data_IF_752992192894
#
_entry.id   IF_752992192894
#
_cell.length_a   1.000
_cell.length_b   1.000
_cell.length_c   1.000
_cell.angle_alpha   90.00
_cell.angle_beta   90.00
_cell.angle_gamma   90.00
#
_symmetry.space_group_name_H-M   'P 1'
#
loop_
_entity.id
_entity.type
_entity.pdbx_description
1 polymer ?
#
# COMPACT_ATOMS: atom_id res chain seq x y z
N UNK A 1 31.36 13.56 24.19
CA UNK A 1 30.43 12.88 24.30
C UNK A 1 30.23 11.68 23.22
N UNK A 2 31.31 10.68 23.54
CA UNK A 2 30.66 9.79 22.21
C UNK A 2 30.31 8.72 22.85
N UNK A 3 29.04 8.39 22.42
CA UNK A 3 28.27 7.14 23.07
C UNK A 3 28.50 5.86 22.08
N UNK A 4 29.34 5.45 23.10
CA UNK A 4 29.83 3.79 22.77
C UNK A 4 28.74 2.75 22.88
N UNK A 5 28.57 2.67 21.08
CA UNK A 5 27.64 1.86 20.54
C UNK A 5 27.43 1.02 20.82
N UNK A 6 28.13 -0.02 21.87
CA UNK A 6 28.56 -1.17 22.69
C UNK A 6 27.00 -0.98 23.96
N UNK A 7 26.68 -0.13 24.20
CA UNK A 7 25.74 -0.29 25.20
C UNK A 7 24.73 0.07 24.72
N UNK A 8 24.46 0.71 23.86
CA UNK A 8 22.86 0.97 22.76
C UNK A 8 22.30 -0.54 22.62
N UNK A 9 23.29 -1.26 22.01
CA UNK A 9 23.38 -2.57 21.74
C UNK A 9 23.01 -3.66 23.01
N UNK A 10 23.64 -3.88 23.84
CA UNK A 10 23.58 -3.90 24.87
C UNK A 10 22.20 -4.27 25.69
N UNK A 11 21.96 -2.89 25.73
CA UNK A 11 20.89 -2.47 26.20
C UNK A 11 19.37 -2.48 25.61
N UNK A 12 19.58 -2.91 24.23
CA UNK A 12 18.28 -2.97 23.59
C UNK A 12 18.27 -4.04 22.65
N UNK A 13 18.71 -5.34 23.12
CA UNK A 13 19.57 -6.21 22.00
C UNK A 13 18.44 -7.26 21.31
N UNK A 14 17.46 -7.24 22.29
CA UNK A 14 16.10 -7.91 22.30
C UNK A 14 15.33 -7.06 20.90
N UNK A 15 15.55 -5.93 20.74
CA UNK A 15 14.43 -5.23 19.84
C UNK A 15 15.24 -5.06 18.28
N UNK A 16 16.87 -5.46 18.61
CA UNK A 16 17.11 -5.21 17.45
C UNK A 16 17.60 -6.78 16.71
N UNK A 17 17.25 -8.07 17.99
CA UNK A 17 17.33 -9.46 17.28
C UNK A 17 15.87 -9.35 16.41
N UNK A 18 14.67 -8.77 16.61
CA UNK A 18 13.49 -8.99 16.07
C UNK A 18 13.21 -8.01 14.60
N UNK A 19 14.13 -6.72 14.93
CA UNK A 19 14.46 -5.85 13.62
C UNK A 19 14.76 -6.88 12.53
N UNK A 20 15.98 -7.08 12.93
CA UNK A 20 16.74 -8.01 12.18
C UNK A 20 15.93 -9.86 11.57
N UNK A 21 15.23 -10.19 12.35
CA UNK A 21 14.27 -11.81 12.10
C UNK A 21 13.70 -11.05 11.01
N UNK A 22 12.47 -9.76 11.57
CA UNK A 22 11.25 -9.00 10.83
C UNK A 22 12.03 -8.58 9.50
N UNK A 23 13.33 -7.72 8.90
CA UNK A 23 13.99 -7.87 7.76
C UNK A 23 14.42 -8.60 7.30
N UNK A 24 15.14 -9.70 7.64
CA UNK A 24 15.43 -11.11 7.14
C UNK A 24 13.92 -11.78 6.42
N UNK A 25 13.04 -12.01 7.39
CA UNK A 25 11.41 -12.50 6.42
C UNK A 25 11.38 -12.04 5.25
N UNK A 26 11.57 -10.48 5.81
CA UNK A 26 10.89 -9.50 4.45
C UNK A 26 11.79 -9.56 2.97
N UNK A 27 13.30 -9.93 3.06
CA UNK A 27 14.10 -10.25 2.29
C UNK A 27 13.82 -11.26 1.72
N UNK A 28 13.34 -12.47 2.42
CA UNK A 28 13.14 -14.06 1.64
C UNK A 28 12.09 -13.93 1.02
N UNK A 29 10.82 -12.93 2.05
CA UNK A 29 9.51 -13.04 1.00
C UNK A 29 9.74 -12.02 -0.39
N UNK A 30 10.72 -11.17 -0.25
CA UNK A 30 11.12 -10.36 -1.83
C UNK A 30 11.66 -11.00 -2.96
N UNK A 31 12.79 -11.89 -2.18
CA UNK A 31 13.06 -13.12 -3.74
C UNK A 31 12.18 -14.13 -3.94
N UNK A 32 11.21 -14.04 -3.32
CA UNK A 32 10.51 -15.47 -3.79
C UNK A 32 9.77 -14.95 -4.60
N UNK A 33 8.77 -13.68 -4.40
CA UNK A 33 8.19 -13.17 -5.15
C UNK A 33 8.73 -12.22 -6.68
N UNK A 34 10.00 -12.38 -6.13
CA UNK A 34 11.36 -11.80 -7.29
C UNK A 34 11.10 -13.06 -8.40
N UNK A 35 11.00 -13.88 -8.11
CA UNK A 35 11.24 -15.34 -8.85
C UNK A 35 9.98 -16.10 -9.39
N UNK A 36 9.05 -15.63 -8.89
CA UNK A 36 7.67 -15.83 -9.55
C UNK A 36 7.02 -14.37 -10.22
N UNK A 37 7.50 -13.53 -10.68
CA UNK A 37 7.68 -12.53 -11.25
C UNK A 37 8.11 -12.22 -12.83
N UNK A 38 7.72 -13.06 -13.55
CA UNK A 38 8.24 -13.58 -14.70
C UNK A 38 7.61 -12.77 -15.64
N UNK A 39 6.41 -11.70 -15.90
CA UNK A 39 5.56 -10.75 -16.71
C UNK A 39 5.45 -9.30 -15.57
N UNK A 40 5.09 -8.07 -16.42
CA UNK A 40 4.36 -6.97 -15.75
C UNK A 40 2.78 -7.46 -15.47
N UNK A 41 2.30 -8.29 -15.82
CA UNK A 41 1.09 -8.34 -14.87
C UNK A 41 1.58 -9.69 -14.14
N UNK A 42 2.44 -10.24 -13.73
CA UNK A 42 2.91 -10.96 -12.66
C UNK A 42 3.29 -9.97 -11.49
N UNK A 43 3.91 -9.00 -12.11
CA UNK A 43 4.63 -8.35 -11.21
C UNK A 43 3.01 -7.04 -10.66
N UNK A 44 2.74 -6.59 -11.66
CA UNK A 44 1.81 -5.75 -11.10
C UNK A 44 0.47 -6.64 -10.41
N UNK A 45 -0.24 -7.53 -10.73
CA UNK A 45 -1.67 -7.68 -10.13
C UNK A 45 -1.43 -9.57 -9.92
N UNK A 46 -0.03 -9.99 -9.60
CA UNK A 46 0.06 -11.78 -9.34
C UNK A 46 -0.50 -12.29 -9.78
N UNK A 47 -0.71 -11.95 -11.00
CA UNK A 47 -1.38 -13.36 -12.12
C UNK A 47 -3.00 -12.73 -12.23
N UNK A 48 -3.35 -12.07 -11.40
CA UNK A 48 -5.21 -12.29 -10.87
C UNK A 48 -5.35 -13.75 -10.50
N UNK A 49 -4.27 -14.30 -10.20
CA UNK A 49 -4.80 -15.43 -9.26
C UNK A 49 -5.05 -15.57 -7.38
N UNK A 50 -4.24 -14.16 -7.06
CA UNK A 50 -4.54 -13.59 -5.50
C UNK A 50 -5.90 -13.96 -5.01
N UNK A 51 -5.95 -14.66 -3.61
CA UNK A 51 -7.55 -14.88 -2.87
C UNK A 51 -8.44 -13.56 -2.33
N UNK A 52 -9.12 -13.25 -2.46
CA UNK A 52 -9.34 -11.80 -1.71
C UNK A 52 -8.94 -11.71 -0.58
N UNK A 53 -9.29 -12.42 0.01
CA UNK A 53 -8.67 -12.52 1.46
C UNK A 53 -7.04 -11.65 1.61
N UNK A 54 -6.48 -12.20 1.02
CA UNK A 54 -5.14 -11.86 -0.05
C UNK A 54 -4.58 -10.54 -0.42
N UNK A 55 -5.72 -10.30 -0.95
CA UNK A 55 -5.97 -8.75 -1.55
C UNK A 55 -6.18 -7.66 -0.14
N UNK A 56 -7.27 -8.32 0.57
CA UNK A 56 -7.64 -7.31 1.57
C UNK A 56 -6.32 -7.65 2.37
N UNK A 57 -5.80 -8.18 3.14
CA UNK A 57 -4.95 -8.27 3.89
C UNK A 57 -3.72 -6.97 3.19
N UNK A 58 -3.46 -7.39 2.07
CA UNK A 58 -2.30 -6.47 1.31
C UNK A 58 -2.30 -4.71 1.27
N UNK A 59 -4.04 -5.29 1.22
CA UNK A 59 -4.46 -3.39 0.89
C UNK A 59 -4.57 -3.17 2.24
N UNK A 60 -4.88 -3.38 3.74
CA UNK A 60 -4.40 -3.11 4.23
C UNK A 60 -3.37 -2.78 5.29
N UNK A 61 -2.05 -3.51 4.75
CA UNK A 61 -0.57 -3.42 4.70
C UNK A 61 -0.60 -2.17 4.19
N UNK A 62 -1.01 -1.63 3.09
CA UNK A 62 -0.16 -0.78 2.69
C UNK A 62 -1.15 0.60 2.85
N UNK A 63 -1.80 0.55 3.80
CA UNK A 63 -2.05 1.91 5.05
C UNK A 63 -1.56 1.99 6.22
N UNK A 64 -1.10 0.90 6.53
CA UNK A 64 -0.37 0.88 7.91
C UNK A 64 0.99 1.36 7.36
N UNK A 65 0.65 2.54 8.21
CA UNK A 65 2.07 3.59 7.87
C UNK A 65 2.97 4.28 8.96
N UNK A 66 3.86 4.92 8.97
CA UNK A 66 4.13 5.86 10.46
C UNK A 66 3.03 6.41 10.75
N UNK A 67 2.63 7.60 9.97
CA UNK A 67 1.44 8.54 9.70
C UNK A 67 0.47 7.75 10.34
N UNK A 68 0.14 6.44 10.00
CA UNK A 68 -1.51 6.00 10.69
C UNK A 68 -1.40 5.71 12.00
N UNK A 69 0.00 5.17 12.37
CA UNK A 69 0.07 4.93 13.85
C UNK A 69 0.37 6.27 14.75
N UNK A 70 1.63 7.05 14.49
CA UNK A 70 1.73 8.30 15.15
C UNK A 70 1.08 9.37 14.96
N UNK A 71 0.98 9.63 14.14
CA UNK A 71 0.35 10.69 13.05
C UNK A 71 -1.22 10.40 13.40
N UNK A 72 -2.22 9.39 13.23
CA UNK A 72 -3.45 9.49 14.18
C UNK A 72 -3.45 8.81 15.04
N UNK A 73 -2.58 8.84 15.99
CA UNK A 73 -2.77 8.78 17.12
C UNK A 73 -2.65 9.85 17.98
N UNK A 74 -1.34 10.70 17.85
CA UNK A 74 -1.46 11.94 17.91
C UNK A 74 -2.48 12.83 18.10
N UNK A 75 -3.07 12.44 17.02
CA UNK A 75 -4.25 13.78 17.08
C UNK A 75 -5.22 13.24 17.41
N UNK A 76 -5.46 12.02 18.11
CA UNK A 76 -6.45 11.72 19.21
C UNK A 76 -5.90 12.02 20.21
N UNK A 77 -4.85 11.94 20.59
CA UNK A 77 -4.41 12.63 21.75
C UNK A 77 -4.83 14.17 21.95
N UNK A 78 -4.34 15.00 20.78
CA UNK A 78 -4.86 16.57 20.77
C UNK A 78 -6.39 16.81 21.07
N UNK A 79 -7.27 15.89 20.11
CA UNK A 79 -8.19 16.17 20.13
C UNK A 79 -9.50 15.22 20.67
N UNK A 80 -9.19 14.28 21.30
CA UNK A 80 -9.61 13.23 22.49
C UNK A 80 -10.80 12.46 21.88
N UNK A 81 -11.60 11.61 22.16
CA UNK A 81 -12.44 10.78 21.95
C UNK A 81 -13.40 11.17 20.30
N UNK A 82 -13.41 12.65 20.34
CA UNK A 82 -14.77 13.05 18.98
C UNK A 82 -13.23 12.47 17.86
N UNK A 83 -12.19 12.16 17.88
CA UNK A 83 -11.29 11.40 16.76
C UNK A 83 -11.47 10.13 16.83
N UNK A 84 -12.45 9.34 17.30
CA UNK A 84 -12.41 8.25 16.77
C UNK A 84 -13.95 7.99 15.65
N UNK A 85 -14.11 8.50 15.29
CA UNK A 85 -14.98 9.09 14.59
C UNK A 85 -14.28 8.93 12.77
N UNK A 86 -13.22 9.60 12.83
CA UNK A 86 -12.48 9.53 11.40
C UNK A 86 -11.56 7.97 11.15
N UNK A 87 -11.10 7.04 12.00
CA UNK A 87 -11.23 5.48 11.31
C UNK A 87 -12.72 4.91 11.00
N UNK A 88 -13.97 4.91 11.99
CA UNK A 88 -14.88 4.12 11.51
C UNK A 88 -15.32 5.08 10.23
N UNK A 89 -15.57 6.28 10.03
CA UNK A 89 -15.36 6.94 8.28
C UNK A 89 -14.45 6.48 7.17
N UNK A 90 -13.08 6.07 7.44
CA UNK A 90 -12.08 5.78 6.93
C UNK A 90 -12.48 4.06 6.07
N UNK A 91 -12.58 3.46 7.57
CA UNK A 91 -13.72 1.87 7.46
C UNK A 91 -15.23 1.99 6.39
N UNK A 92 -15.55 2.80 6.43
CA UNK A 92 -17.32 3.35 5.98
C UNK A 92 -16.47 3.58 4.50
N UNK A 93 -15.65 4.50 4.26
CA UNK A 93 -15.78 4.88 2.71
C UNK A 93 -14.83 3.82 2.39
N UNK A 94 -13.94 3.22 2.90
CA UNK A 94 -13.07 2.32 1.76
C UNK A 94 -14.38 1.68 1.89
N UNK A 95 -15.23 0.64 2.08
CA UNK A 95 -16.30 -0.54 2.04
C UNK A 95 -17.15 0.53 1.22
N UNK A 96 -17.24 1.47 0.89
CA UNK A 96 -18.25 1.93 -0.10
C UNK A 96 -17.41 1.95 -1.52
N UNK A 97 -16.09 2.03 -1.73
CA UNK A 97 -14.80 2.72 -2.54
C UNK A 97 -15.13 1.21 -3.12
N UNK A 98 -15.01 -0.23 -2.47
CA UNK A 98 -14.52 -1.46 -2.94
C UNK A 98 -15.82 -2.06 -3.42
N UNK A 99 -17.14 -1.69 -2.52
CA UNK A 99 -18.55 -1.60 -2.78
C UNK A 99 -18.95 -1.35 -4.23
N UNK A 100 -18.83 0.01 -4.71
CA UNK A 100 -19.13 0.86 -5.66
C UNK A 100 -18.43 0.77 -6.95
N UNK A 101 -17.52 0.56 -6.43
CA UNK A 101 -16.34 1.64 -7.76
C UNK A 101 -15.52 0.20 -8.32
N UNK A 102 -15.16 -0.93 -7.21
CA UNK A 102 -14.20 -1.92 -7.71
C UNK A 102 -15.07 -2.75 -8.63
N UNK A 103 -16.35 -3.00 -8.67
CA UNK A 103 -16.70 -4.32 -9.69
C UNK A 103 -16.73 -3.78 -11.20
N UNK A 104 -16.97 -2.22 -11.28
CA UNK A 104 -17.37 -2.06 -12.70
C UNK A 104 -16.11 -1.69 -13.01
N UNK A 105 -14.59 -1.44 -12.25
CA UNK A 105 -13.58 -1.34 -12.53
C UNK A 105 -12.97 -3.14 -12.89
N UNK A 106 -13.21 -3.84 -12.34
CA UNK A 106 -12.76 -4.83 -12.54
C UNK A 106 -13.18 -5.68 -13.49
N UNK A 107 -14.60 -4.99 -14.09
CA UNK A 107 -15.06 -5.52 -15.54
C UNK A 107 -14.33 -4.95 -16.36
N UNK A 108 -13.86 -3.95 -16.36
CA UNK A 108 -13.77 -3.46 -17.67
C UNK A 108 -11.83 -3.34 -17.67
N UNK A 109 -11.26 -3.40 -16.29
CA UNK A 109 -9.69 -4.24 -16.48
C UNK A 109 -9.46 -5.62 -17.10
N UNK A 110 -10.40 -6.52 -17.43
CA UNK A 110 -11.10 -7.53 -17.01
C UNK A 110 -10.84 -7.76 -19.05
N UNK A 111 -11.74 -6.69 -19.24
CA UNK A 111 -12.13 -6.70 -20.71
C UNK A 111 -10.99 -5.95 -21.44
N UNK A 112 -10.66 -5.43 -21.07
CA UNK A 112 -9.51 -4.32 -21.84
C UNK A 112 -7.94 -4.88 -21.72
N UNK A 113 -7.71 -5.68 -20.90
CA UNK A 113 -6.51 -6.54 -19.84
C UNK A 113 -5.78 -5.32 -19.38
N UNK A 114 -5.83 -4.10 -18.63
CA UNK A 114 -5.31 -2.95 -18.59
C UNK A 114 -5.04 -3.85 -17.01
N UNK A 115 -3.66 -3.32 -16.72
CA UNK A 115 -3.43 -3.68 -15.12
C UNK A 115 -3.41 -2.27 -14.37
N UNK A 116 -2.77 -1.07 -15.13
CA UNK A 116 -2.57 0.19 -14.27
C UNK A 116 -3.70 1.11 -14.52
N UNK A 117 -4.38 2.17 -13.20
CA UNK A 117 -5.18 3.35 -14.18
C UNK A 117 -4.96 3.93 -14.61
N UNK A 118 -3.57 4.61 -15.52
CA UNK A 118 -3.54 5.13 -16.43
C UNK A 118 -4.00 4.64 -17.74
N UNK A 119 -3.66 2.91 -17.97
CA UNK A 119 -4.43 2.33 -18.88
C UNK A 119 -5.27 1.78 -19.03
N UNK A 120 -5.75 2.30 -17.82
CA UNK A 120 -7.24 1.77 -17.61
C UNK A 120 -7.93 3.42 -18.15
N UNK A 121 -7.60 4.43 -17.96
CA UNK A 121 -8.76 5.62 -18.46
C UNK A 121 -7.92 5.61 -19.99
N UNK A 122 -6.72 5.75 -20.60
CA UNK A 122 -6.77 5.66 -21.74
C UNK A 122 -7.41 4.43 -22.43
N UNK A 123 -7.40 3.72 -22.18
CA UNK A 123 -8.34 2.45 -23.01
C UNK A 123 -9.81 2.90 -22.93
N UNK A 124 -10.73 3.44 -21.84
CA UNK A 124 -11.77 4.27 -21.48
C UNK A 124 -12.31 5.30 -22.58
N UNK A 125 -10.98 6.10 -22.62
CA UNK A 125 -11.20 7.69 -23.21
C UNK A 125 -10.42 7.63 -24.71
N UNK A 126 -10.25 6.53 -25.01
CA UNK A 126 -9.14 6.45 -26.42
C UNK A 126 -8.36 7.82 -26.35
N UNK A 127 -7.52 7.99 -25.22
CA UNK A 127 -6.70 9.26 -25.36
C UNK A 127 -4.97 8.52 -24.39
N UNK A 128 -3.72 8.70 -25.76
CA UNK A 128 -2.68 8.64 -25.27
C UNK A 128 -2.27 9.70 -24.18
N UNK A 129 -3.09 11.30 -24.48
CA UNK A 129 -2.52 12.46 -23.42
C UNK A 129 -3.22 11.90 -22.24
N UNK A 130 -4.18 11.45 -21.84
CA UNK A 130 -5.05 11.22 -20.74
C UNK A 130 -3.71 9.78 -19.93
N UNK A 131 -3.22 9.03 -20.52
CA UNK A 131 -2.39 8.05 -20.26
C UNK A 131 -1.07 8.84 -19.31
N UNK A 132 -1.07 9.43 -20.36
CA UNK A 132 0.49 10.51 -19.56
C UNK A 132 0.24 11.32 -18.39
N UNK A 133 -1.08 12.07 -18.61
CA UNK A 133 -1.48 12.96 -17.48
C UNK A 133 -1.66 12.52 -16.22
N UNK A 134 -2.76 11.31 -16.28
CA UNK A 134 -2.75 10.46 -15.20
C UNK A 134 -1.53 9.51 -14.73
N UNK A 135 -0.70 9.74 -15.58
CA UNK A 135 0.37 8.79 -14.93
C UNK A 135 1.31 10.06 -14.62
N UNK A 136 1.18 11.06 -14.61
CA UNK A 136 1.86 12.25 -14.37
C UNK A 136 1.56 12.83 -12.71
N UNK A 137 0.32 12.74 -12.81
CA UNK A 137 -0.85 12.76 -11.82
C UNK A 137 -0.31 12.36 -10.36
N UNK A 138 -0.32 10.43 -10.75
CA UNK A 138 -0.17 9.71 -10.08
C UNK A 138 1.20 9.57 -9.52
N UNK A 139 2.24 9.93 -9.45
CA UNK A 139 3.48 10.05 -9.69
C UNK A 139 4.17 10.97 -9.06
N UNK A 140 3.43 12.34 -9.15
CA UNK A 140 3.55 13.79 -8.72
C UNK A 140 2.99 13.53 -6.84
N UNK A 141 1.52 13.09 -7.37
CA UNK A 141 0.66 12.41 -5.90
C UNK A 141 1.71 11.79 -4.70
N UNK A 142 2.00 10.77 -5.17
CA UNK A 142 2.58 9.47 -4.52
C UNK A 142 4.06 10.38 -4.09
N UNK A 143 4.39 11.28 -5.26
CA UNK A 143 6.04 11.78 -4.04
C UNK A 143 5.88 12.61 -3.33
N UNK A 144 4.31 13.59 -3.09
CA UNK A 144 4.07 14.38 -1.97
C UNK A 144 3.47 13.71 -1.08
N UNK A 145 2.98 12.45 -0.99
CA UNK A 145 2.59 11.18 -0.29
C UNK A 145 3.89 11.03 0.88
N UNK A 146 4.52 10.77 0.11
CA UNK A 146 6.12 10.16 0.82
C UNK A 146 6.85 11.53 1.56
#
# INVERSE_FOLDING_TARGET
MVLSTNSFLSDHWFAVLLLIAYTAVLLWHARLGFKSSDSIGGYLVGGRHMSGVIIGVSFFATFASTNSYLGLAGKGYSFGAPWLLFPLMMVAATYLSWRLVAPELRRFTAMTDTVTVPEFLAARFSSQSVRVITGLIIALASMLYL
#
